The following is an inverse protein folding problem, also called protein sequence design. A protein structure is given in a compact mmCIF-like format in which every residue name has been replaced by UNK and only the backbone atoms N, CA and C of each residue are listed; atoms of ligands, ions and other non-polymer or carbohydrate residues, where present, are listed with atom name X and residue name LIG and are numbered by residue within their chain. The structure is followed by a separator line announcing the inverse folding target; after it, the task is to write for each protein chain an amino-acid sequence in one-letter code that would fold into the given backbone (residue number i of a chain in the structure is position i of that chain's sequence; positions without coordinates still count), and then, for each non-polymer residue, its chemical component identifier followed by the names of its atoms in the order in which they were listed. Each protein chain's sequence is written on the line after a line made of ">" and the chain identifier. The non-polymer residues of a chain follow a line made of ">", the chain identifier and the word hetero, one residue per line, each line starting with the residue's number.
data_IF_922216597697
#
_entry.id   IF_922216597697
#
_cell.length_a   1.000
_cell.length_b   1.000
_cell.length_c   1.000
_cell.angle_alpha   90.00
_cell.angle_beta   90.00
_cell.angle_gamma   90.00
#
_symmetry.space_group_name_H-M   'P 1'
#
loop_
_entity.id
_entity.type
_entity.pdbx_description
1 polymer ?
#
# COMPACT_ATOMS: atom_id res chain seq x y z
N UNK A 1 -9.57 -14.01 6.98
CA UNK A 1 -10.13 -13.59 5.78
C UNK A 1 -10.19 -13.71 4.37
N UNK A 2 -11.22 -13.21 3.87
CA UNK A 2 -11.16 -13.43 2.35
C UNK A 2 -9.86 -12.17 1.51
N UNK A 3 -9.92 -12.60 0.31
CA UNK A 3 -9.22 -11.72 -1.02
C UNK A 3 -10.08 -10.55 -0.98
N UNK A 4 -11.45 -10.50 -0.61
CA UNK A 4 -12.98 -9.38 -1.06
C UNK A 4 -12.69 -8.39 0.35
N UNK A 5 -12.37 -9.63 1.82
CA UNK A 5 -12.42 -8.45 2.34
C UNK A 5 -10.83 -7.19 2.67
N UNK A 6 -9.67 -8.35 2.27
CA UNK A 6 -8.57 -7.23 2.27
C UNK A 6 -8.86 -6.20 1.15
N UNK A 7 -9.47 -6.42 0.19
CA UNK A 7 -9.57 -5.27 -1.13
C UNK A 7 -10.68 -4.26 -0.56
N UNK A 8 -11.70 -4.77 0.39
CA UNK A 8 -12.64 -3.73 0.99
C UNK A 8 -12.01 -2.91 1.98
N UNK A 9 -10.91 -3.21 2.73
CA UNK A 9 -9.86 -2.41 3.74
C UNK A 9 -9.38 -1.62 2.94
N UNK A 10 -8.59 -1.92 1.90
CA UNK A 10 -8.07 -0.90 1.15
C UNK A 10 -8.49 0.64 0.61
N UNK A 11 -9.87 -0.17 0.20
CA UNK A 11 -10.58 0.95 -0.70
C UNK A 11 -11.31 2.38 0.07
N UNK A 12 -11.29 1.68 1.82
CA UNK A 12 -11.44 2.71 3.23
C UNK A 12 -10.71 3.69 3.42
N UNK A 13 -9.28 3.49 2.58
CA UNK A 13 -7.42 3.80 2.90
C UNK A 13 -7.55 5.66 2.44
N UNK A 14 -8.09 5.27 1.02
CA UNK A 14 -8.36 6.45 0.53
C UNK A 14 -8.75 7.42 1.47
N UNK A 15 -8.23 8.76 1.73
CA UNK A 15 -9.20 10.08 2.47
C UNK A 15 -10.10 10.22 2.38
N UNK A 16 -11.07 10.72 3.09
CA UNK A 16 -12.38 11.26 3.30
C UNK A 16 -12.09 12.72 3.53
N UNK A 17 -10.60 13.32 3.93
CA UNK A 17 -10.85 14.92 3.82
C UNK A 17 -10.79 15.32 2.38
N UNK A 18 -10.84 15.06 1.38
CA UNK A 18 -10.69 15.61 0.59
C UNK A 18 -9.34 15.75 -0.65
N UNK A 19 -8.31 15.64 0.13
CA UNK A 19 -7.26 15.32 -0.16
C UNK A 19 -6.40 14.14 -0.50
N UNK A 20 -6.73 13.39 -1.68
CA UNK A 20 -6.59 12.44 -2.46
C UNK A 20 -4.85 12.25 -2.46
N UNK A 21 -4.73 11.59 -1.42
CA UNK A 21 -3.10 11.23 -0.93
C UNK A 21 -2.66 9.73 -0.81
N UNK A 22 -1.26 9.41 -0.98
CA UNK A 22 -1.06 8.47 -0.94
C UNK A 22 0.62 8.13 -0.28
N UNK A 23 0.86 7.27 -0.03
CA UNK A 23 2.25 7.12 0.37
C UNK A 23 3.08 5.91 -0.52
N UNK A 24 4.19 6.34 -0.87
CA UNK A 24 5.00 5.79 -1.94
C UNK A 24 5.44 4.32 -1.04
N UNK A 25 5.02 3.28 -1.93
CA UNK A 25 5.16 2.22 -1.61
C UNK A 25 6.71 1.68 -2.79
N UNK A 26 7.49 0.47 -1.78
CA UNK A 26 8.97 0.18 -2.38
C UNK A 26 8.68 -0.69 -3.36
N UNK A 27 9.59 -0.03 -4.69
CA UNK A 27 9.06 -0.36 -6.38
C UNK A 27 7.97 0.21 -7.05
N UNK A 28 7.56 1.69 -6.60
CA UNK A 28 6.22 1.78 -7.33
C UNK A 28 7.36 3.28 -7.46
N UNK A 29 7.02 3.80 -9.04
CA UNK A 29 7.30 5.14 -9.76
C UNK A 29 6.53 5.57 -10.15
N UNK A 30 6.88 6.63 -10.80
CA UNK A 30 5.75 7.74 -11.49
C UNK A 30 4.71 7.38 -12.42
N UNK A 31 5.84 6.77 -13.14
CA UNK A 31 4.83 5.94 -14.68
C UNK A 31 3.92 5.14 -14.12
N UNK A 32 4.21 4.13 -12.76
CA UNK A 32 3.20 2.94 -12.47
C UNK A 32 2.08 3.93 -11.88
N UNK A 33 2.09 4.65 -11.46
CA UNK A 33 1.21 5.51 -10.75
C UNK A 33 0.59 6.37 -11.53
N UNK A 34 1.06 6.95 -12.78
CA UNK A 34 0.49 7.78 -13.84
C UNK A 34 -0.49 6.74 -14.87
N UNK A 35 0.08 5.31 -14.99
CA UNK A 35 -0.85 4.68 -15.71
C UNK A 35 -2.02 4.34 -14.78
N UNK A 36 -1.53 4.01 -13.30
CA UNK A 36 -2.62 3.37 -12.75
C UNK A 36 -3.94 5.09 -12.46
N UNK A 37 -3.82 6.11 -12.67
CA UNK A 37 -4.62 7.25 -12.74
C UNK A 37 -5.15 7.90 -14.14
N UNK A 38 -4.55 7.15 -14.90
CA UNK A 38 -4.92 7.50 -16.36
C UNK A 38 -4.41 9.34 -16.77
N UNK A 39 -3.50 9.06 -16.25
CA UNK A 39 -2.95 10.86 -16.45
C UNK A 39 -1.60 10.65 -16.97
N UNK A 40 -0.91 11.93 -17.25
CA UNK A 40 0.77 11.77 -17.35
C UNK A 40 1.31 11.98 -16.21
N UNK A 41 3.03 11.46 -16.64
CA UNK A 41 3.78 11.60 -15.08
C UNK A 41 4.28 13.28 -14.62
N UNK A 42 4.04 14.03 -16.37
CA UNK A 42 3.92 15.41 -16.15
C UNK A 42 3.21 16.53 -15.18
N UNK A 43 1.79 15.34 -14.77
CA UNK A 43 0.80 16.08 -14.25
C UNK A 43 0.77 16.06 -12.68
N UNK A 44 1.53 14.75 -12.43
CA UNK A 44 1.96 14.17 -11.20
C UNK A 44 2.70 15.28 -10.80
N UNK A 45 3.60 14.80 -10.97
CA UNK A 45 4.96 16.22 -11.26
C UNK A 45 4.54 17.77 -10.69
N UNK A 46 3.74 18.47 -11.77
CA UNK A 46 2.80 19.57 -11.62
C UNK A 46 2.68 19.66 -9.91
N UNK A 47 1.34 18.39 -9.83
CA UNK A 47 0.54 18.76 -8.71
C UNK A 47 1.39 18.42 -7.28
N UNK A 48 2.38 17.84 -7.39
CA UNK A 48 3.55 17.62 -6.14
C UNK A 48 5.04 18.45 -6.05
N UNK A 49 4.91 19.32 -7.36
CA UNK A 49 5.87 20.52 -7.31
C UNK A 49 7.35 19.56 -6.97
N UNK A 50 7.34 18.46 -8.06
CA UNK A 50 8.55 17.42 -8.32
C UNK A 50 9.16 17.95 -9.38
N UNK A 51 10.54 18.21 -9.12
CA UNK A 51 12.01 18.68 -9.44
C UNK A 51 12.32 17.06 -10.61
N UNK A 52 12.25 16.15 -10.13
CA UNK A 52 12.40 15.15 -10.81
C UNK A 52 11.89 13.78 -11.35
N UNK A 53 11.80 12.76 -11.51
CA UNK A 53 10.94 11.57 -11.46
C UNK A 53 11.08 10.17 -10.55
N UNK A 54 12.38 10.61 -9.56
CA UNK A 54 12.95 10.20 -8.33
C UNK A 54 11.73 9.98 -7.32
N UNK A 55 11.67 9.05 -7.02
CA UNK A 55 10.35 9.00 -5.88
C UNK A 55 11.23 8.18 -4.82
N UNK A 56 10.66 8.56 -3.37
CA UNK A 56 11.58 7.42 -2.04
C UNK A 56 10.00 6.63 -1.49
N UNK A 57 10.77 5.71 -0.74
CA UNK A 57 9.64 5.03 -0.13
C UNK A 57 9.16 6.24 0.99
N UNK A 58 7.56 5.62 1.46
CA UNK A 58 7.42 6.69 2.56
C UNK A 58 6.94 8.13 1.93
N UNK A 59 7.34 8.47 0.80
CA UNK A 59 7.10 9.86 0.37
C UNK A 59 5.40 10.17 0.04
N UNK A 60 5.10 11.23 0.45
CA UNK A 60 3.50 11.70 0.27
C UNK A 60 2.97 12.26 -1.38
N UNK A 61 2.06 11.71 -1.84
CA UNK A 61 2.05 11.96 -3.31
C UNK A 61 0.42 12.70 -3.18
N UNK A 62 0.16 13.89 -3.69
CA UNK A 62 -1.14 14.32 -4.11
C UNK A 62 -1.61 13.82 -5.27
N UNK A 63 -2.63 13.19 -5.36
CA UNK A 63 -3.47 12.89 -6.48
C UNK A 63 -4.52 13.34 -7.16
N UNK A 64 -4.82 13.64 -8.08
CA UNK A 64 -6.02 14.36 -8.77
C UNK A 64 -6.89 13.03 -9.65
N UNK A 65 -7.95 12.84 -9.31
CA UNK A 65 -8.77 12.09 -10.08
C UNK A 65 -9.55 12.56 -11.29
N UNK A 66 -8.91 12.51 -12.52
CA UNK A 66 -9.70 13.54 -13.43
C UNK A 66 -9.99 12.38 -14.59
N UNK A 67 -9.42 11.11 -14.20
CA UNK A 67 -9.62 10.16 -15.21
C UNK A 67 -9.92 8.92 -14.89
N UNK A 68 -10.03 8.57 -13.53
CA UNK A 68 -10.07 7.37 -12.85
C UNK A 68 -10.57 7.75 -11.99
N UNK A 69 -11.89 6.84 -10.77
CA UNK A 69 -12.12 6.75 -9.90
C UNK A 69 -11.08 6.97 -8.88
N UNK A 70 -11.21 6.95 -7.64
CA UNK A 70 -9.91 6.76 -6.24
C UNK A 70 -10.54 5.06 -5.99
N UNK A 71 -11.18 4.29 -6.31
CA UNK A 71 -11.56 3.33 -5.93
C UNK A 71 -10.64 2.33 -7.36
N UNK A 72 -11.24 2.66 -8.20
CA UNK A 72 -10.39 1.91 -9.58
C UNK A 72 -9.11 1.88 -9.34
N UNK A 73 -8.63 3.26 -9.31
CA UNK A 73 -7.02 3.61 -9.22
C UNK A 73 -6.77 2.66 -7.44
N UNK A 74 -7.39 2.48 -6.09
CA UNK A 74 -6.80 1.80 -5.86
C UNK A 74 -6.67 0.21 -6.13
N UNK A 75 -7.64 -0.72 -6.52
CA UNK A 75 -7.51 -1.42 -7.33
C UNK A 75 -6.57 -1.52 -8.29
N UNK A 76 -6.47 -1.03 -9.11
CA UNK A 76 -5.45 -0.86 -9.99
C UNK A 76 -3.75 -0.70 -9.60
N UNK A 77 -3.62 -0.46 -8.32
CA UNK A 77 -2.40 -0.25 -7.82
C UNK A 77 -2.30 -1.63 -6.91
N UNK A 78 -3.43 -2.38 -5.93
CA UNK A 78 -3.42 -3.58 -5.59
C UNK A 78 -3.16 -4.69 -5.99
N UNK A 79 -3.38 -4.68 -7.97
CA UNK A 79 -3.50 -6.06 -8.67
C UNK A 79 -1.84 -5.41 -8.54
N UNK A 80 -1.06 -4.54 -9.14
CA UNK A 80 0.22 -4.61 -9.36
C UNK A 80 1.20 -5.08 -8.08
N UNK A 81 0.74 -5.18 -6.64
CA UNK A 81 0.83 -5.86 -5.62
C UNK A 81 0.95 -7.08 -5.28
N UNK A 82 -0.02 -7.26 -5.47
CA UNK A 82 -1.06 -8.58 -5.49
C UNK A 82 -0.35 -9.77 -6.21
N UNK A 83 0.23 -8.92 -7.93
CA UNK A 83 0.53 -9.61 -8.84
C UNK A 83 1.85 -10.35 -8.38
N UNK A 84 2.69 -9.42 -7.40
CA UNK A 84 4.14 -9.89 -7.10
C UNK A 84 4.34 -10.91 -6.13
N UNK A 85 3.06 -11.44 -5.58
CA UNK A 85 2.75 -12.48 -4.22
C UNK A 85 3.53 -13.81 -5.38
N UNK A 86 4.29 -14.62 -4.48
CA UNK A 86 3.97 -16.06 -4.53
C UNK A 86 2.55 -16.56 -4.93
N UNK A 87 2.88 -17.43 -5.94
CA UNK A 87 1.50 -18.25 -6.18
C UNK A 87 0.77 -18.29 -4.70
N UNK A 88 1.08 -19.17 -4.07
CA UNK A 88 0.62 -19.57 -3.24
C UNK A 88 -0.31 -18.49 -2.43
N UNK A 89 0.35 -17.29 -2.46
CA UNK A 89 -0.61 -16.46 -1.94
C UNK A 89 -1.67 -16.00 -2.31
N UNK A 90 -1.32 -15.76 -3.71
CA UNK A 90 -2.85 -15.44 -5.27
C UNK A 90 -3.37 -16.43 -5.31
N UNK A 91 -3.59 -17.66 -4.63
CA UNK A 91 -4.49 -18.82 -4.85
C UNK A 91 -5.17 -19.03 -3.67
N UNK A 92 -4.76 -18.79 -2.55
CA UNK A 92 -4.99 -18.77 -0.96
C UNK A 92 -6.44 -18.48 -0.99
N UNK A 93 -7.90 -19.13 -0.74
CA UNK A 93 -8.93 -19.15 -0.45
C UNK A 93 -9.49 -18.38 0.68
N UNK A 94 -8.53 -18.29 1.75
CA UNK A 94 -8.55 -17.55 3.09
C UNK A 94 -7.11 -17.23 3.46
N UNK A 95 -7.11 -16.35 4.38
CA UNK A 95 -5.97 -15.89 5.08
C UNK A 95 -6.34 -15.77 6.55
N UNK A 96 -5.23 -16.26 7.63
CA UNK A 96 -5.29 -15.90 8.74
C UNK A 96 -4.20 -14.58 9.14
N UNK A 97 -5.04 -13.90 10.00
CA UNK A 97 -4.35 -13.02 10.85
C UNK A 97 -3.67 -13.15 12.19
N UNK A 98 -2.56 -12.84 11.84
CA UNK A 98 -1.31 -13.07 12.87
C UNK A 98 -1.10 -11.35 13.30
N UNK A 99 -1.88 -11.14 14.72
CA UNK A 99 -1.43 -10.00 15.20
C UNK A 99 0.24 -10.17 15.90
N UNK A 100 0.85 -9.06 15.30
CA UNK A 100 1.90 -8.54 15.53
C UNK A 100 2.59 -7.32 16.85
N UNK A 101 2.51 -7.05 17.89
CA UNK A 101 2.56 -6.19 18.75
C UNK A 101 4.20 -5.36 18.36
N UNK A 102 4.30 -4.28 18.18
CA UNK A 102 5.25 -3.28 17.97
C UNK A 102 6.01 -3.24 18.78
N UNK A 103 7.27 -3.40 19.07
CA UNK A 103 8.64 -3.59 19.96
C UNK A 103 9.10 -2.17 20.01
N UNK A 104 9.78 -1.65 21.20
CA UNK A 104 10.44 0.02 20.92
C UNK A 104 11.26 -0.14 20.10
N UNK A 105 11.40 0.99 19.56
CA UNK A 105 12.36 1.12 18.87
C UNK A 105 12.12 0.65 16.78
N UNK A 106 11.44 -0.66 16.64
CA UNK A 106 10.93 -1.36 15.70
C UNK A 106 10.60 -0.66 14.63
N UNK A 107 11.37 -0.37 13.37
CA UNK A 107 10.57 0.03 12.36
C UNK A 107 9.35 -1.16 11.37
N UNK A 108 8.61 -0.63 10.42
CA UNK A 108 7.98 -1.76 8.98
C UNK A 108 8.72 -2.54 8.98
N UNK A 109 9.60 -1.87 8.19
CA UNK A 109 11.09 -2.75 7.53
C UNK A 109 11.85 -3.99 8.10
N UNK A 110 12.08 -3.39 9.83
CA UNK A 110 12.41 -4.47 10.57
C UNK A 110 11.58 -5.58 10.58
N UNK A 111 10.36 -5.42 11.08
CA UNK A 111 9.47 -6.28 10.91
C UNK A 111 9.11 -6.89 10.31
N UNK A 112 8.67 -6.47 8.73
CA UNK A 112 8.74 -7.37 7.66
C UNK A 112 9.86 -7.67 7.58
N UNK A 113 10.93 -7.77 7.16
CA UNK A 113 12.07 -8.98 7.08
C UNK A 113 12.47 -9.76 7.44
N UNK A 114 11.79 -10.07 8.79
CA UNK A 114 11.38 -11.57 9.57
C UNK A 114 10.18 -12.39 8.90
N UNK A 115 9.59 -11.68 8.21
CA UNK A 115 8.92 -12.47 7.35
C UNK A 115 8.62 -12.71 5.86
N UNK A 116 9.87 -12.85 5.46
CA UNK A 116 10.22 -13.12 3.70
C UNK A 116 9.05 -13.02 2.70
N UNK A 117 8.29 -14.66 3.21
CA UNK A 117 7.08 -14.73 2.42
C UNK A 117 6.15 -13.37 2.24
N UNK A 118 6.28 -12.06 3.31
CA UNK A 118 5.60 -11.24 3.09
C UNK A 118 5.90 -10.13 2.64
N UNK A 119 6.00 -9.11 1.34
CA UNK A 119 6.61 -7.76 1.33
C UNK A 119 6.06 -6.98 1.95
N UNK A 120 6.78 -5.45 2.69
CA UNK A 120 6.78 -4.39 3.39
C UNK A 120 5.32 -3.98 2.59
N UNK A 121 5.04 -3.56 1.15
CA UNK A 121 4.28 -3.55 0.72
C UNK A 121 2.86 -4.05 0.85
N UNK A 122 2.81 -5.43 1.48
CA UNK A 122 1.45 -5.93 1.78
C UNK A 122 0.67 -5.98 3.15
N UNK A 123 1.85 -5.90 4.02
CA UNK A 123 2.16 -5.55 5.05
C UNK A 123 1.18 -3.95 5.17
N UNK A 124 1.85 -2.84 4.72
CA UNK A 124 1.39 -1.62 4.80
C UNK A 124 -0.17 -1.43 4.02
N UNK A 125 -0.52 -2.62 3.27
CA UNK A 125 -1.81 -2.51 2.76
C UNK A 125 -2.33 -2.99 3.61
N UNK A 126 -2.06 -4.20 3.91
CA UNK A 126 -3.53 -4.82 5.34
C UNK A 126 -3.24 -4.13 6.59
N UNK A 127 -2.59 -3.41 7.00
CA UNK A 127 -2.93 -2.53 8.18
C UNK A 127 -3.14 -1.03 8.29
N UNK A 128 -3.86 -0.99 7.30
CA UNK A 128 -3.99 0.75 6.75
C UNK A 128 -3.07 1.52 7.38
N UNK A 129 -1.87 1.51 7.06
CA UNK A 129 -0.47 2.44 7.37
C UNK A 129 -0.57 3.47 6.49
N UNK A 130 -1.23 3.47 5.46
CA UNK A 130 -1.49 4.80 4.58
C UNK A 130 -2.02 6.23 5.12
N UNK A 131 -2.82 5.54 6.60
CA UNK A 131 -3.23 6.52 7.51
C UNK A 131 -2.28 6.87 8.50
N UNK A 132 -1.60 5.86 9.45
CA UNK A 132 -0.77 5.53 10.30
C UNK A 132 0.51 6.41 10.46
N UNK A 133 0.21 7.57 11.41
CA UNK A 133 1.55 8.11 12.03
C UNK A 133 2.89 7.38 11.96
N UNK A 134 3.72 7.95 12.23
CA UNK A 134 4.69 7.08 12.68
C UNK A 134 4.80 5.88 13.64
N UNK A 135 4.74 4.55 13.44
CA UNK A 135 4.37 3.71 14.31
C UNK A 135 4.87 3.64 15.54
N UNK A 136 4.37 3.19 16.34
CA UNK A 136 4.47 3.34 17.71
C UNK A 136 4.86 1.90 18.80
N UNK A 137 5.72 1.82 19.82
CA UNK A 137 5.37 0.40 20.32
C UNK A 137 3.90 0.64 21.01
N UNK A 138 3.66 -0.85 21.00
CA UNK A 138 2.23 -1.58 21.16
C UNK A 138 1.22 -1.19 20.17
N UNK A 139 1.46 -0.43 18.98
CA UNK A 139 0.69 -0.97 17.43
C UNK A 139 1.12 -2.48 17.39
N UNK A 140 -0.70 -2.93 17.07
CA UNK A 140 -0.90 -4.18 16.49
C UNK A 140 -0.97 -3.91 14.73
N UNK A 141 0.25 -5.21 14.47
CA UNK A 141 0.21 -5.18 12.65
C UNK A 141 0.00 -6.72 13.00
N UNK A 142 -1.14 -6.62 11.58
CA UNK A 142 -1.97 -7.85 11.28
C UNK A 142 -0.72 -8.73 10.65
N UNK A 143 -0.58 -9.91 10.23
CA UNK A 143 0.15 -10.44 9.11
C UNK A 143 -0.90 -11.20 8.48
N UNK A 144 -0.31 -11.50 7.06
CA UNK A 144 -1.71 -12.27 6.52
C UNK A 144 -0.72 -13.54 6.51
N UNK A 145 -1.31 -14.68 7.03
CA UNK A 145 -1.00 -16.59 6.87
C UNK A 145 -1.72 -16.92 5.51
N UNK A 146 -1.20 -17.44 5.43
CA UNK A 146 -1.71 -19.09 4.55
C UNK A 146 -1.82 -20.25 5.05
N UNK A 147 -2.97 -20.97 5.41
CA UNK A 147 -3.22 -22.44 5.96
C UNK A 147 -2.24 -23.20 5.13
N UNK A 148 -1.14 -23.91 5.51
CA UNK A 148 -0.28 -25.07 5.23
C UNK A 148 -1.12 -26.46 4.76
#
# INVERSE_FOLDING_TARGET
>A
ITIDQLRQRMHRALSPDGQHRMVVFQGETLEHIARWLGVRVQDIRRWNRLKSSALHIGQRLKLQFSSVSPQEFTERRFRYHWEKLPRAYRTARQFFLRPYIVQNGQTLSHIAARHPEITVNILLYFNEFHKLRRMQEGDIINFIEIIK
#
